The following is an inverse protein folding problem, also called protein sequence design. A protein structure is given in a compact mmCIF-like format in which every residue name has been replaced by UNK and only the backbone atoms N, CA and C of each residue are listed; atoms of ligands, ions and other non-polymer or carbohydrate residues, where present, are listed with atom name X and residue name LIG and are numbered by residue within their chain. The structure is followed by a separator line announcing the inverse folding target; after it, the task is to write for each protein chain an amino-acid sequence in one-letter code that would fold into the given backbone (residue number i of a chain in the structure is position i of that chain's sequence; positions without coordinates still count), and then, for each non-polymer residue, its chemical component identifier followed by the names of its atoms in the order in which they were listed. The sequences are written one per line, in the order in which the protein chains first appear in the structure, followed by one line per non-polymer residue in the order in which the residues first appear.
data_IF_876817035892
#
_entry.id   IF_876817035892
#
_cell.length_a   1.000
_cell.length_b   1.000
_cell.length_c   1.000
_cell.angle_alpha   90.00
_cell.angle_beta   90.00
_cell.angle_gamma   90.00
#
_symmetry.space_group_name_H-M   'P 1'
#
loop_
_entity.id
_entity.type
_entity.pdbx_description
1 polymer ?
#
# COMPACT_ATOMS: atom_id res chain seq x y z
N UNK A 1 -15.31 12.84 -13.28
CA UNK A 1 -14.26 13.00 -13.22
C UNK A 1 -13.52 13.31 -12.04
N UNK A 2 -14.43 14.78 -11.01
CA UNK A 2 -14.13 14.84 -9.76
C UNK A 2 -14.39 13.78 -8.78
N UNK A 3 -15.73 13.26 -8.80
CA UNK A 3 -16.02 12.32 -8.22
C UNK A 3 -15.03 11.01 -8.17
N UNK A 4 -14.92 10.68 -9.29
CA UNK A 4 -14.10 9.99 -9.64
C UNK A 4 -12.97 9.99 -9.28
N UNK A 5 -11.93 11.07 -9.06
CA UNK A 5 -10.69 10.89 -8.32
C UNK A 5 -10.94 11.02 -6.76
N UNK A 6 -12.11 11.48 -6.42
CA UNK A 6 -12.18 11.50 -4.66
C UNK A 6 -12.30 10.19 -4.50
N UNK A 7 -13.28 9.32 -4.84
CA UNK A 7 -13.70 7.94 -4.58
C UNK A 7 -12.09 7.45 -5.20
N UNK A 8 -11.47 7.34 -5.65
CA UNK A 8 -10.05 6.62 -6.33
C UNK A 8 -8.91 7.26 -4.74
N UNK A 9 -8.99 8.36 -4.07
CA UNK A 9 -8.06 8.94 -3.02
C UNK A 9 -8.68 7.94 -1.80
N UNK A 10 -9.59 8.23 -1.71
CA UNK A 10 -10.68 7.14 -0.62
C UNK A 10 -10.39 5.61 -0.79
N UNK A 11 -10.05 5.19 -1.80
CA UNK A 11 -9.77 3.87 -2.02
C UNK A 11 -8.71 3.54 -1.79
N UNK A 12 -7.36 4.28 -2.01
CA UNK A 12 -6.31 3.85 -1.62
C UNK A 12 -6.46 3.89 -0.26
N UNK A 13 -6.49 5.12 0.00
CA UNK A 13 -5.97 5.52 1.61
C UNK A 13 -6.83 4.61 2.49
N UNK A 14 -8.08 3.88 2.22
CA UNK A 14 -8.74 2.79 3.13
C UNK A 14 -7.78 1.44 2.90
N UNK A 15 -7.51 1.51 1.55
CA UNK A 15 -6.99 -0.14 1.70
C UNK A 15 -5.48 -0.47 1.92
N UNK A 16 -4.82 1.28 2.21
CA UNK A 16 -3.54 1.36 2.98
C UNK A 16 -3.93 1.29 4.50
N UNK A 17 -4.66 1.69 5.09
CA UNK A 17 -5.51 1.82 6.57
C UNK A 17 -5.59 0.05 6.91
N UNK A 18 -6.18 -0.26 5.86
CA UNK A 18 -6.16 -1.69 6.26
C UNK A 18 -5.54 -2.61 6.24
N UNK A 19 -4.69 -2.36 5.19
CA UNK A 19 -3.29 -3.04 5.22
C UNK A 19 -2.36 -2.92 6.61
N UNK A 20 -2.14 -1.56 7.07
CA UNK A 20 -1.38 -1.24 8.54
C UNK A 20 -2.33 -2.05 9.96
N UNK A 21 -3.75 -2.25 9.69
CA UNK A 21 -3.93 -2.77 10.77
C UNK A 21 -3.64 -4.53 10.36
N UNK A 22 -3.88 -5.05 9.67
CA UNK A 22 -4.21 -6.45 9.50
C UNK A 22 -2.94 -7.22 8.99
N UNK A 23 -1.95 -6.34 8.31
CA UNK A 23 -0.81 -6.94 7.86
C UNK A 23 -0.51 -6.69 6.27
N UNK A 24 0.84 -5.96 5.88
CA UNK A 24 0.61 -5.29 5.15
C UNK A 24 0.89 -6.53 3.89
N UNK A 25 1.57 -7.87 4.14
CA UNK A 25 2.22 -8.77 3.48
C UNK A 25 0.66 -9.23 2.83
N UNK A 26 -0.21 -9.18 3.57
CA UNK A 26 -1.33 -10.58 3.53
C UNK A 26 -2.47 -9.59 2.82
N UNK A 27 -2.06 -8.12 2.74
CA UNK A 27 -2.82 -7.31 1.78
C UNK A 27 -2.47 -7.06 0.38
N UNK A 28 -0.76 -6.82 0.34
CA UNK A 28 0.01 -6.43 -0.75
C UNK A 28 -0.47 -8.33 -1.73
N UNK A 29 -0.48 -9.61 -1.27
CA UNK A 29 -1.00 -10.52 -2.37
C UNK A 29 -1.98 -10.27 -2.55
N UNK A 30 -2.84 -10.41 -2.52
CA UNK A 30 -4.32 -9.73 -3.11
C UNK A 30 -4.33 -8.53 -3.66
N UNK A 31 -3.69 -7.56 -3.81
CA UNK A 31 -3.86 -6.46 -4.17
C UNK A 31 -2.78 -6.31 -5.45
N UNK A 32 -1.73 -7.62 -5.62
CA UNK A 32 -1.01 -7.46 -6.84
C UNK A 32 -1.98 -8.21 -8.03
N UNK A 33 -2.77 -9.01 -7.67
CA UNK A 33 -3.30 -9.70 -8.62
C UNK A 33 -4.60 -8.59 -9.23
N UNK A 34 -4.61 -7.24 -8.85
CA UNK A 34 -5.57 -6.95 -9.35
C UNK A 34 -4.73 -6.22 -10.71
N UNK A 35 -3.79 -6.34 -10.49
CA UNK A 35 -2.61 -5.66 -11.41
C UNK A 35 -2.89 -6.39 -12.96
N UNK A 36 -3.72 -6.90 -13.02
CA UNK A 36 -4.14 -8.15 -14.62
C UNK A 36 -5.62 -7.50 -14.94
N UNK A 37 -6.17 -6.51 -14.09
CA UNK A 37 -7.39 -6.50 -14.62
C UNK A 37 -7.41 -5.14 -16.12
N UNK A 38 -8.35 -5.26 -16.91
CA UNK A 38 -8.34 -4.80 -18.14
C UNK A 38 -8.15 -3.03 -18.06
N UNK A 39 -9.18 -2.95 -17.15
CA UNK A 39 -9.17 -1.14 -16.98
C UNK A 39 -7.70 -0.70 -16.54
N UNK A 40 -7.16 -0.33 -17.50
CA UNK A 40 -6.19 0.82 -17.03
C UNK A 40 -6.34 1.59 -15.99
N UNK A 41 -7.51 2.77 -15.55
CA UNK A 41 -7.77 3.84 -14.33
C UNK A 41 -7.08 2.57 -13.47
N UNK A 42 -8.14 1.37 -13.51
CA UNK A 42 -7.72 0.55 -12.07
C UNK A 42 -7.14 0.16 -11.99
N UNK A 43 -5.71 -0.54 -12.78
CA UNK A 43 -4.46 -0.83 -12.72
C UNK A 43 -3.58 0.14 -12.53
N UNK A 44 -3.65 1.54 -12.57
CA UNK A 44 -2.93 2.65 -12.06
C UNK A 44 -3.00 2.70 -10.11
N UNK A 45 -4.34 2.76 -10.00
CA UNK A 45 -4.92 2.62 -8.67
C UNK A 45 -4.49 1.53 -7.86
N UNK A 46 -4.57 0.83 -8.36
CA UNK A 46 -3.46 -0.38 -7.78
C UNK A 46 -2.48 -0.27 -7.50
N UNK A 47 -1.60 0.06 -8.84
CA UNK A 47 -0.11 0.38 -8.39
C UNK A 47 -0.06 1.67 -7.56
N UNK A 48 -0.57 2.83 -7.02
CA UNK A 48 -0.48 3.60 -6.14
C UNK A 48 -0.71 3.47 -5.06
N UNK A 49 -1.95 2.27 -4.46
CA UNK A 49 -1.69 1.43 -3.64
C UNK A 49 -0.95 0.60 -2.95
N UNK A 50 0.01 -0.29 -3.82
CA UNK A 50 1.37 -1.26 -3.48
C UNK A 50 2.15 -0.32 -2.98
N UNK A 51 2.03 1.09 -3.86
CA UNK A 51 3.47 1.71 -3.46
C UNK A 51 3.22 2.77 -2.16
N UNK A 52 2.14 2.79 -2.04
CA UNK A 52 1.65 3.71 -0.89
C UNK A 52 1.92 2.82 0.70
N UNK A 53 1.62 1.38 0.39
CA UNK A 53 1.95 0.46 1.00
C UNK A 53 3.33 0.01 1.57
N UNK A 54 3.96 -0.25 0.46
CA UNK A 54 5.32 -0.43 0.51
C UNK A 54 6.28 0.99 1.27
N UNK A 55 5.72 2.22 0.91
CA UNK A 55 6.27 3.43 1.44
C UNK A 55 6.16 3.55 3.12
N UNK A 56 4.75 2.72 3.28
CA UNK A 56 4.60 3.28 5.31
C UNK A 56 5.43 1.99 5.37
N UNK A 57 5.78 0.83 5.31
CA UNK A 57 6.77 -0.31 5.46
C UNK A 57 8.01 0.37 5.87
N UNK A 58 8.49 0.71 4.44
CA UNK A 58 10.03 1.39 4.75
C UNK A 58 9.98 2.67 5.84
N UNK A 59 9.03 3.06 5.76
CA UNK A 59 9.01 4.05 7.33
C UNK A 59 9.09 3.52 8.80
N UNK A 60 8.53 2.79 8.22
CA UNK A 60 8.05 1.62 9.28
C UNK A 60 9.16 0.86 10.35
N UNK A 61 10.08 0.30 9.02
CA UNK A 61 10.96 -0.28 8.95
C UNK A 61 12.41 0.87 9.26
N UNK A 62 12.34 2.38 9.63
CA UNK A 62 13.31 2.79 9.83
C UNK A 62 12.77 3.75 11.65
N UNK A 63 12.57 2.49 12.54
CA UNK A 63 12.91 2.44 13.42
C UNK A 63 14.39 1.80 13.32
N UNK A 64 15.46 2.29 13.23
CA UNK A 64 17.21 2.10 13.32
C UNK A 64 17.07 1.34 14.78
N UNK A 65 16.76 0.22 14.55
CA UNK A 65 17.57 -0.53 15.82
C UNK A 65 18.66 -0.92 15.66
N UNK A 66 18.92 0.59 16.38
CA UNK A 66 20.86 0.43 16.59
C UNK A 66 21.15 -0.35 17.93
N UNK A 67 20.39 -1.57 18.04
CA UNK A 67 21.36 -2.58 19.04
C UNK A 67 22.94 -2.86 18.79
N UNK A 68 23.65 -2.21 19.53
CA UNK A 68 24.82 -2.73 19.83
C UNK A 68 24.98 -4.10 20.05
N UNK A 69 25.73 -4.82 18.74
CA UNK A 69 26.74 -5.62 18.94
C UNK A 69 27.96 -5.31 20.16
N UNK A 70 27.36 -5.30 21.46
CA UNK A 70 28.65 -5.62 22.14
C UNK A 70 28.72 -7.11 22.65
N UNK A 71 30.08 -7.77 21.99
CA UNK A 71 30.53 -8.80 22.69
C UNK A 71 31.56 -9.18 21.80
#
# INVERSE_FOLDING_TARGET
MALDRRNYMQLVDKTVEIANEVGVKDILVKVVEDLKDESEPYRVMVMETIEKMISNLGASGVDAHGQRFSS
#
